data_IF_086066150639
#
_entry.id   IF_086066150639
#
_cell.length_a   1.000
_cell.length_b   1.000
_cell.length_c   1.000
_cell.angle_alpha   90.00
_cell.angle_beta   90.00
_cell.angle_gamma   90.00
#
_symmetry.space_group_name_H-M   'P 1'
#
loop_
_entity.id
_entity.type
_entity.pdbx_description
1 polymer ?
#
# COMPACT_ATOMS: atom_id res chain seq x y z
N UNK A 1 -9.57 9.35 29.76
CA UNK A 1 -10.79 9.31 30.78
C UNK A 1 -12.23 10.09 30.20
N UNK A 2 -12.82 8.75 29.87
CA UNK A 2 -14.29 8.90 28.94
C UNK A 2 -15.47 9.79 30.13
N UNK A 3 -16.10 10.80 29.25
CA UNK A 3 -16.86 11.13 30.50
C UNK A 3 -18.47 10.35 30.20
N UNK A 4 -18.92 10.38 31.19
CA UNK A 4 -20.61 9.89 30.97
C UNK A 4 -21.01 9.64 29.56
N UNK A 5 -21.19 8.94 28.45
CA UNK A 5 -21.27 9.21 27.67
C UNK A 5 -23.24 10.03 27.26
N UNK A 6 -23.65 10.21 28.33
CA UNK A 6 -24.87 11.41 28.47
C UNK A 6 -25.23 12.29 29.36
N UNK A 7 -23.58 12.45 30.25
CA UNK A 7 -23.75 13.61 31.31
C UNK A 7 -23.83 14.50 30.40
N UNK A 8 -22.65 14.95 29.77
CA UNK A 8 -22.58 15.95 28.37
C UNK A 8 -23.46 16.50 28.04
N UNK A 9 -24.37 15.82 27.51
CA UNK A 9 -25.68 15.84 26.53
C UNK A 9 -27.10 17.16 27.91
N UNK A 10 -26.64 16.80 28.96
CA UNK A 10 -27.78 17.23 29.84
C UNK A 10 -26.97 18.83 29.93
N UNK A 11 -28.29 19.62 29.83
CA UNK A 11 -28.24 20.97 30.02
C UNK A 11 -27.67 21.79 28.15
N UNK A 12 -27.96 20.75 27.48
CA UNK A 12 -27.40 21.46 26.31
C UNK A 12 -28.66 21.49 25.15
N UNK A 13 -28.61 23.20 24.64
CA UNK A 13 -29.51 22.55 23.32
C UNK A 13 -30.00 21.83 22.38
N UNK A 14 -30.93 21.68 22.00
CA UNK A 14 -31.15 20.95 20.99
C UNK A 14 -30.63 20.55 19.40
N UNK A 15 -30.00 22.06 19.37
CA UNK A 15 -29.19 22.47 18.03
C UNK A 15 -27.96 21.47 18.56
N UNK A 16 -27.60 22.52 19.48
CA UNK A 16 -26.21 21.33 19.72
C UNK A 16 -26.15 20.27 19.76
N UNK A 17 -26.52 19.01 20.34
CA UNK A 17 -27.39 18.07 20.56
C UNK A 17 -27.17 17.19 18.61
N UNK A 18 -28.11 17.86 17.94
CA UNK A 18 -28.65 17.65 16.58
C UNK A 18 -26.79 18.07 15.78
N UNK A 19 -25.81 18.95 16.30
CA UNK A 19 -24.62 19.05 15.51
C UNK A 19 -23.90 18.15 15.99
N UNK A 20 -24.10 18.00 17.34
CA UNK A 20 -23.12 16.02 17.81
C UNK A 20 -23.12 14.87 16.60
N UNK A 21 -24.93 14.68 16.22
CA UNK A 21 -25.16 14.12 16.07
C UNK A 21 -25.09 13.56 14.50
N UNK A 22 -25.13 15.08 13.53
CA UNK A 22 -24.38 14.96 12.75
C UNK A 22 -23.07 14.61 12.31
N UNK A 23 -21.69 15.47 13.55
CA UNK A 23 -20.52 14.98 13.66
C UNK A 23 -19.86 13.56 13.63
N UNK A 24 -21.01 13.18 14.21
CA UNK A 24 -20.54 11.70 14.50
C UNK A 24 -20.62 10.43 13.58
N UNK A 25 -22.42 11.32 12.41
CA UNK A 25 -22.27 10.12 11.58
C UNK A 25 -21.32 10.44 10.61
N UNK A 26 -20.53 11.98 10.30
CA UNK A 26 -19.43 12.03 9.26
C UNK A 26 -18.26 11.82 9.65
N UNK A 27 -18.11 11.39 10.98
CA UNK A 27 -17.20 11.04 11.69
C UNK A 27 -17.21 8.83 11.66
N UNK A 28 -18.11 8.67 11.28
CA UNK A 28 -18.40 6.99 10.80
C UNK A 28 -18.30 6.97 9.53
N UNK A 29 -18.67 7.95 8.76
CA UNK A 29 -19.08 7.73 7.15
C UNK A 29 -16.90 8.09 6.86
N UNK A 30 -16.39 8.88 7.35
CA UNK A 30 -14.79 9.12 7.17
C UNK A 30 -13.84 8.14 8.07
N UNK A 31 -14.80 7.31 8.82
CA UNK A 31 -13.92 5.79 9.12
C UNK A 31 -14.26 4.99 8.11
N UNK A 32 -15.68 4.29 7.96
CA UNK A 32 -15.58 3.67 6.76
C UNK A 32 -14.54 3.79 5.45
N UNK A 33 -14.72 4.88 4.88
CA UNK A 33 -13.85 5.46 3.56
C UNK A 33 -12.41 5.15 4.33
N UNK A 34 -11.85 5.73 5.72
CA UNK A 34 -10.35 5.08 5.67
C UNK A 34 -10.02 3.93 5.61
N UNK A 35 -11.04 2.89 6.30
CA UNK A 35 -10.84 0.93 6.29
C UNK A 35 -11.07 0.65 4.90
N UNK A 36 -11.65 1.35 3.81
CA UNK A 36 -11.97 0.83 2.83
C UNK A 36 -10.76 1.63 1.56
N UNK A 37 -9.92 2.40 2.19
CA UNK A 37 -8.81 2.55 1.39
C UNK A 37 -7.44 1.94 1.74
N UNK A 38 -7.69 1.94 3.45
CA UNK A 38 -6.67 0.99 4.02
C UNK A 38 -6.40 -0.35 3.37
N UNK A 39 -7.53 -1.35 3.51
CA UNK A 39 -7.80 -2.43 2.74
C UNK A 39 -7.43 -2.00 1.20
N UNK A 40 -7.45 -1.25 0.74
CA UNK A 40 -7.21 -1.02 -0.85
C UNK A 40 -5.40 -0.69 -1.39
N UNK A 41 -4.86 -0.38 -0.15
CA UNK A 41 -3.62 0.24 0.28
C UNK A 41 -2.92 -1.51 0.19
N UNK A 42 -3.58 -1.91 1.28
CA UNK A 42 -2.84 -3.26 1.57
C UNK A 42 -2.95 -4.52 0.89
N UNK A 43 -3.79 -4.44 -0.17
CA UNK A 43 -3.74 -4.93 -1.13
C UNK A 43 -2.60 -4.91 -2.53
N UNK A 44 -2.62 -3.58 -1.94
CA UNK A 44 -1.61 -3.13 -3.61
C UNK A 44 0.02 -3.52 -2.85
N UNK A 45 -0.16 -3.41 -1.68
CA UNK A 45 1.44 -3.23 -1.24
C UNK A 45 1.99 -5.21 -1.08
N UNK A 46 0.64 -5.62 -0.97
CA UNK A 46 0.39 -7.20 -0.99
C UNK A 46 1.02 -7.94 -2.42
N UNK A 47 0.75 -7.32 -3.51
CA UNK A 47 0.77 -7.91 -4.79
C UNK A 47 2.10 -6.62 -5.38
N UNK A 48 2.91 -5.98 -4.38
CA UNK A 48 4.15 -5.55 -4.68
C UNK A 48 5.01 -6.23 -4.32
N UNK A 49 4.88 -6.52 -2.77
CA UNK A 49 5.73 -7.43 -2.38
C UNK A 49 5.75 -9.27 -2.52
N UNK A 50 4.76 -9.55 -3.33
CA UNK A 50 5.19 -10.75 -4.25
C UNK A 50 5.58 -10.56 -5.69
N UNK A 51 5.46 -9.23 -6.56
CA UNK A 51 6.45 -8.86 -7.26
C UNK A 51 7.82 -8.55 -6.90
N UNK A 52 8.08 -7.98 -5.92
CA UNK A 52 9.31 -7.78 -5.30
C UNK A 52 10.39 -9.20 -5.21
N UNK A 53 9.50 -10.30 -4.39
CA UNK A 53 10.21 -11.35 -4.20
C UNK A 53 10.16 -12.41 -5.64
N UNK A 54 9.45 -12.24 -6.29
CA UNK A 54 9.79 -12.83 -7.83
C UNK A 54 10.89 -12.16 -8.41
N UNK A 55 11.51 -10.86 -8.25
CA UNK A 55 11.84 -10.72 -8.96
C UNK A 55 13.23 -10.63 -8.35
N UNK A 56 13.27 -10.54 -6.83
CA UNK A 56 14.80 -10.90 -5.95
C UNK A 56 14.71 -12.95 -6.40
N UNK A 57 14.22 -13.55 -6.32
CA UNK A 57 14.00 -15.38 -6.53
C UNK A 57 14.69 -14.99 -7.95
N UNK A 58 14.17 -13.94 -9.47
CA UNK A 58 14.47 -14.20 -10.63
C UNK A 58 16.44 -13.50 -10.36
N UNK A 59 16.61 -12.64 -9.51
CA UNK A 59 17.83 -11.86 -9.57
C UNK A 59 18.75 -13.07 -9.10
N UNK A 60 18.58 -13.94 -7.99
CA UNK A 60 19.24 -15.15 -7.24
C UNK A 60 19.34 -16.47 -8.47
N UNK A 61 18.24 -16.48 -8.60
CA UNK A 61 18.18 -17.72 -9.87
C UNK A 61 19.27 -17.68 -10.86
N UNK A 62 19.38 -16.47 -11.25
CA UNK A 62 20.07 -15.86 -12.51
C UNK A 62 21.77 -16.01 -11.96
N UNK A 63 21.87 -15.65 -10.72
CA UNK A 63 23.67 -15.41 -10.19
C UNK A 63 24.11 -17.10 -9.62
N UNK A 64 23.06 -18.15 -9.65
CA UNK A 64 23.37 -19.50 -9.28
C UNK A 64 23.43 -20.02 -10.55
N UNK A 65 22.88 -19.89 -11.97
CA UNK A 65 23.54 -20.04 -13.18
C UNK A 65 24.37 -19.56 -14.01
N UNK A 66 25.40 -19.76 -14.36
CA UNK A 66 26.50 -19.02 -15.07
C UNK A 66 25.98 -19.13 -16.35
N UNK A 67 25.77 -17.99 -17.00
CA UNK A 67 25.49 -18.29 -18.77
C UNK A 67 26.06 -19.18 -19.33
N UNK A 68 25.31 -20.79 -19.86
CA UNK A 68 25.80 -21.38 -20.81
C UNK A 68 27.22 -20.19 -21.83
N UNK A 69 28.42 -21.22 -21.97
CA UNK A 69 29.71 -20.59 -22.56
C UNK A 69 29.48 -20.98 -24.08
N UNK A 70 28.35 -20.63 -24.56
CA UNK A 70 27.96 -20.70 -25.75
C UNK A 70 27.37 -19.30 -26.67
N UNK A 71 27.40 -18.42 -25.61
CA UNK A 71 27.17 -16.65 -26.02
C UNK A 71 28.54 -16.01 -26.76
N UNK A 72 29.51 -16.68 -26.85
CA UNK A 72 30.96 -16.00 -27.66
C UNK A 72 30.87 -16.69 -29.00
N UNK A 73 30.30 -17.65 -29.60
CA UNK A 73 30.31 -17.79 -31.24
C UNK A 73 29.67 -16.74 -31.98
N UNK A 74 28.82 -15.97 -31.86
CA UNK A 74 27.80 -14.84 -32.22
C UNK A 74 28.26 -13.79 -32.59
N UNK A 75 29.71 -13.23 -31.81
CA UNK A 75 30.03 -11.72 -31.88
C UNK A 75 29.12 -11.05 -31.29
N UNK A 76 27.78 -10.96 -31.01
CA UNK A 76 27.17 -10.40 -30.49
C UNK A 76 27.52 -9.79 -28.58
N UNK A 77 28.17 -9.27 -28.21
CA UNK A 77 28.63 -8.20 -27.16
C UNK A 77 27.50 -8.56 -25.73
N UNK A 78 27.41 -9.35 -25.06
CA UNK A 78 26.42 -9.19 -24.01
C UNK A 78 26.57 -8.38 -22.97
N UNK A 79 25.61 -7.79 -23.39
CA UNK A 79 25.07 -6.65 -22.41
C UNK A 79 24.51 -7.08 -21.27
N UNK A 80 25.01 -6.93 -20.28
CA UNK A 80 24.80 -7.12 -18.81
C UNK A 80 23.44 -6.13 -18.69
N UNK A 81 22.84 -6.55 -17.78
CA UNK A 81 20.96 -6.11 -17.95
C UNK A 81 21.84 -4.76 -16.77
N UNK A 82 22.36 -3.96 -17.62
CA UNK A 82 22.41 -2.73 -16.80
C UNK A 82 20.52 -2.27 -16.78
N UNK A 83 20.34 -2.42 -15.41
CA UNK A 83 18.97 -0.96 -14.89
C UNK A 83 19.42 0.11 -15.32
N UNK A 84 18.90 0.61 -16.16
CA UNK A 84 19.10 2.19 -16.25
C UNK A 84 17.51 2.70 -16.01
N UNK A 85 17.50 3.56 -14.69
CA UNK A 85 16.78 4.30 -14.33
C UNK A 85 15.88 5.02 -15.62
N UNK A 86 14.90 4.31 -16.45
CA UNK A 86 14.42 5.89 -17.21
C UNK A 86 14.49 7.12 -16.31
N UNK A 87 14.59 8.24 -16.48
CA UNK A 87 14.20 9.68 -16.28
C UNK A 87 12.59 10.03 -17.48
N UNK A 88 11.62 10.57 -16.83
CA UNK A 88 10.48 11.21 -16.92
C UNK A 88 11.33 12.01 -17.98
#
# INVERSE_FOLDING_TARGET
MSWPGEAWQEGLPARALQGVRELEQRLEWANKERVQKQAQLDTLEAALHKQRQKVLGWCLHAHLMPPPMGCALLGLSPRPCTLTPHPL
#
